data_IF_766651697574
#
_entry.id   IF_766651697574
#
_cell.length_a   1.000
_cell.length_b   1.000
_cell.length_c   1.000
_cell.angle_alpha   90.00
_cell.angle_beta   90.00
_cell.angle_gamma   90.00
#
_symmetry.space_group_name_H-M   'P 1'
#
loop_
_entity.id
_entity.type
_entity.pdbx_description
1 polymer ?
#
# COMPACT_ATOMS: atom_id res chain seq x y z
N UNK A 1 24.58 11.31 2.25
CA UNK A 1 24.06 10.11 3.46
C UNK A 1 22.64 10.51 2.66
N UNK A 2 21.79 8.75 2.68
CA UNK A 2 20.76 8.36 1.99
C UNK A 2 19.11 8.57 2.87
N UNK A 3 18.79 9.00 3.34
CA UNK A 3 17.21 9.05 4.14
C UNK A 3 16.47 8.49 3.68
N UNK A 4 15.80 6.98 4.03
CA UNK A 4 14.36 6.72 3.46
C UNK A 4 13.53 6.65 4.48
N UNK A 5 12.17 7.86 3.33
CA UNK A 5 11.28 8.22 4.66
C UNK A 5 9.98 7.68 4.32
N UNK A 6 9.37 7.06 5.01
CA UNK A 6 7.70 6.76 4.66
C UNK A 6 6.83 8.29 5.16
N UNK A 7 5.65 8.65 3.82
CA UNK A 7 5.05 9.70 3.89
C UNK A 7 3.87 9.48 4.72
N UNK A 8 3.34 8.32 5.06
CA UNK A 8 2.39 7.71 5.86
C UNK A 8 1.28 8.03 4.23
N UNK A 9 -0.20 7.68 4.77
CA UNK A 9 -0.89 7.09 4.00
C UNK A 9 -2.11 7.87 3.06
N UNK A 10 -2.00 9.61 3.29
CA UNK A 10 -3.24 10.50 2.71
C UNK A 10 -2.58 11.39 2.21
N UNK A 11 -2.07 12.66 3.05
CA UNK A 11 -1.54 13.74 2.58
C UNK A 11 -0.15 14.19 3.53
N UNK A 12 0.00 15.22 3.20
CA UNK A 12 1.51 16.13 4.00
C UNK A 12 1.54 16.13 5.39
N UNK A 13 0.31 15.77 5.99
CA UNK A 13 0.41 15.80 7.53
C UNK A 13 0.82 14.29 8.23
N UNK A 14 0.70 13.14 7.49
CA UNK A 14 0.70 11.90 7.98
C UNK A 14 2.68 12.07 8.32
N UNK A 15 3.29 12.57 7.26
CA UNK A 15 4.35 12.50 8.00
C UNK A 15 5.31 12.63 9.06
N UNK A 16 5.74 12.32 10.25
CA UNK A 16 6.80 12.22 11.24
C UNK A 16 6.89 13.21 11.34
N UNK A 17 7.42 14.02 12.80
CA UNK A 17 8.21 15.49 12.94
C UNK A 17 9.36 14.80 12.50
N UNK A 18 10.43 13.60 12.98
CA UNK A 18 11.26 13.03 12.48
C UNK A 18 11.82 13.28 11.05
N UNK A 19 10.91 12.52 9.83
CA UNK A 19 10.45 13.35 8.72
C UNK A 19 10.80 14.22 8.36
N UNK A 20 9.31 15.19 8.81
CA UNK A 20 9.39 16.39 8.31
C UNK A 20 10.92 17.24 8.57
N UNK A 21 11.43 16.95 9.40
CA UNK A 21 13.18 17.98 9.96
C UNK A 21 14.11 17.32 9.42
N UNK A 22 13.66 15.76 8.42
CA UNK A 22 14.92 15.54 7.65
C UNK A 22 14.62 16.02 6.31
N UNK A 23 13.78 16.40 6.24
CA UNK A 23 13.09 16.63 4.47
C UNK A 23 13.69 18.41 4.67
N UNK A 24 13.42 18.87 5.60
CA UNK A 24 13.59 20.68 5.85
C UNK A 24 14.59 20.38 5.24
N UNK A 25 15.51 19.45 6.74
CA UNK A 25 17.49 19.80 6.14
C UNK A 25 18.00 18.98 4.93
N UNK A 26 17.50 18.40 4.13
CA UNK A 26 17.80 17.46 3.03
C UNK A 26 18.40 18.52 1.70
N UNK A 27 19.61 18.39 0.79
CA UNK A 27 20.22 18.90 0.16
C UNK A 27 19.20 18.66 -1.07
N UNK A 28 18.88 17.76 -1.25
CA UNK A 28 17.92 16.94 -2.22
C UNK A 28 16.58 15.82 -2.07
N UNK A 29 15.64 16.02 -2.77
CA UNK A 29 14.47 15.69 -2.17
C UNK A 29 13.82 14.80 -3.15
N UNK A 30 13.81 13.88 -3.70
CA UNK A 30 13.23 12.35 -4.29
C UNK A 30 12.17 11.89 -3.80
N UNK A 31 10.90 11.63 -4.82
CA UNK A 31 9.74 10.98 -4.63
C UNK A 31 9.36 9.73 -4.97
N UNK A 32 9.10 8.96 -4.90
CA UNK A 32 8.55 7.60 -5.79
C UNK A 32 7.22 7.58 -6.11
N UNK A 33 7.18 7.79 -7.35
CA UNK A 33 5.32 8.04 -7.61
C UNK A 33 5.28 6.57 -8.59
N UNK A 34 5.75 5.22 -8.61
CA UNK A 34 5.19 4.51 -9.16
C UNK A 34 4.46 3.13 -8.07
N UNK A 35 4.62 2.56 -6.97
CA UNK A 35 4.78 2.03 -5.72
C UNK A 35 3.13 2.07 -5.56
N UNK A 36 2.91 3.65 -5.16
CA UNK A 36 1.37 4.13 -4.34
C UNK A 36 1.83 5.74 -4.77
N UNK A 37 0.41 6.14 -3.61
CA UNK A 37 0.52 7.60 -4.00
C UNK A 37 -0.17 8.29 -2.52
N UNK A 38 0.06 9.40 -2.44
CA UNK A 38 -0.57 10.25 -0.94
C UNK A 38 -1.49 10.93 -2.24
N UNK A 39 -2.95 10.31 -1.88
CA UNK A 39 -4.58 10.95 -2.66
C UNK A 39 -4.60 11.73 -2.38
N UNK A 40 -4.59 12.65 -0.93
CA UNK A 40 -5.25 13.72 -0.22
C UNK A 40 -3.99 15.29 -0.47
N UNK A 41 -3.00 14.58 -1.17
CA UNK A 41 -1.65 15.71 -1.71
C UNK A 41 -1.21 15.59 -3.26
N UNK A 42 -1.26 16.98 -4.27
CA UNK A 42 -0.11 16.75 -5.06
C UNK A 42 0.89 17.34 -4.75
N UNK A 43 2.09 16.95 -5.56
CA UNK A 43 3.57 16.97 -5.40
C UNK A 43 3.69 18.50 -4.73
N UNK A 44 2.59 19.82 -5.30
CA UNK A 44 3.29 21.05 -5.11
C UNK A 44 2.51 21.29 -4.26
N UNK A 45 1.58 20.57 -3.42
CA UNK A 45 0.88 21.10 -2.38
C UNK A 45 2.12 20.31 -1.03
N UNK A 46 2.96 19.59 -1.35
CA UNK A 46 4.01 18.42 -0.62
C UNK A 46 5.06 19.74 -0.42
N UNK A 47 5.16 20.01 -1.58
CA UNK A 47 6.56 21.49 -1.91
C UNK A 47 6.23 22.35 -0.73
N UNK A 48 4.88 23.00 -1.32
CA UNK A 48 4.74 23.84 -0.04
C UNK A 48 4.81 23.77 1.42
N UNK A 49 4.58 22.59 1.59
CA UNK A 49 4.38 22.45 3.20
C UNK A 49 5.73 22.17 3.34
N UNK A 50 6.27 21.03 2.53
CA UNK A 50 8.01 20.93 3.27
C UNK A 50 8.83 21.88 2.81
N UNK A 51 8.71 22.97 1.94
CA UNK A 51 9.87 24.12 1.62
C UNK A 51 10.82 23.62 1.00
N UNK A 52 10.64 22.30 0.13
CA UNK A 52 11.34 22.03 -0.74
C UNK A 52 11.29 21.41 -2.02
N UNK A 53 11.53 21.51 -3.13
CA UNK A 53 11.36 21.01 -4.64
C UNK A 53 11.68 19.04 -4.40
N UNK A 54 10.66 18.77 -5.01
CA UNK A 54 11.07 17.60 -4.76
C UNK A 54 10.79 16.95 -6.33
N UNK A 55 11.90 16.18 -6.59
CA UNK A 55 11.88 15.49 -8.13
C UNK A 55 11.44 14.25 -7.98
N UNK A 56 10.39 14.04 -8.83
CA UNK A 56 9.41 12.59 -9.01
C UNK A 56 10.25 11.61 -9.35
N UNK A 57 10.50 10.42 -9.02
CA UNK A 57 11.08 9.10 -9.44
C UNK A 57 10.13 8.17 -9.92
N UNK A 58 10.27 7.70 -11.10
CA UNK A 58 9.65 6.64 -11.68
C UNK A 58 10.55 5.29 -11.51
N UNK A 59 9.90 4.19 -12.01
CA UNK A 59 10.14 2.82 -11.60
C UNK A 59 12.04 2.62 -11.93
N UNK A 60 11.98 3.21 -13.44
CA UNK A 60 13.36 2.81 -14.30
C UNK A 60 14.29 3.77 -13.15
N UNK A 61 13.86 5.19 -12.44
CA UNK A 61 14.95 5.57 -11.81
C UNK A 61 15.26 5.31 -10.87
N UNK A 62 14.30 4.31 -10.18
CA UNK A 62 15.21 3.38 -9.02
C UNK A 62 15.81 1.89 -9.10
N UNK A 63 14.99 1.29 -10.28
CA UNK A 63 15.44 -0.12 -9.91
C UNK A 63 16.56 -0.22 -11.11
N UNK A 64 16.47 0.73 -11.80
CA UNK A 64 17.82 0.63 -12.99
C UNK A 64 18.61 1.72 -13.07
N UNK A 65 18.19 2.89 -12.94
CA UNK A 65 19.52 4.22 -12.88
C UNK A 65 19.23 4.56 -11.30
N UNK A 66 19.54 3.99 -10.91
CA UNK A 66 19.78 5.05 -9.45
C UNK A 66 20.89 5.69 -8.57
N UNK A 67 21.59 5.96 -9.72
CA UNK A 67 22.71 6.90 -9.56
C UNK A 67 22.69 8.37 -9.63
N UNK A 68 21.29 8.82 -10.09
CA UNK A 68 20.84 9.93 -9.48
C UNK A 68 20.47 10.07 -7.97
N UNK A 69 20.47 9.33 -7.73
CA UNK A 69 19.61 8.80 -5.98
C UNK A 69 21.30 8.54 -5.51
N UNK A 70 21.71 8.40 -6.05
CA UNK A 70 23.24 7.50 -4.82
C UNK A 70 24.29 8.92 -5.09
N UNK A 71 24.30 9.37 -6.19
CA UNK A 71 25.55 10.75 -6.66
C UNK A 71 24.67 11.84 -5.59
N UNK A 72 23.55 12.16 -5.61
CA UNK A 72 23.08 13.26 -4.77
C UNK A 72 23.48 12.61 -3.10
N UNK A 73 23.48 11.47 -2.83
CA UNK A 73 23.46 10.95 -1.42
C UNK A 73 24.78 10.90 -1.13
N UNK A 74 25.88 10.57 -2.03
CA UNK A 74 27.33 10.61 -1.88
C UNK A 74 28.11 12.07 -1.10
N UNK A 75 27.45 13.27 -2.59
CA UNK A 75 27.90 14.40 -2.15
C UNK A 75 26.97 15.13 -1.30
N UNK A 76 26.11 14.87 -0.45
CA UNK A 76 25.06 15.82 0.12
C UNK A 76 24.24 14.60 0.96
N UNK A 77 23.21 15.45 1.69
CA UNK A 77 22.09 14.80 2.20
C UNK A 77 20.84 14.96 1.15
N UNK A 78 20.88 13.31 1.02
CA UNK A 78 19.16 12.70 0.13
C UNK A 78 18.46 12.08 0.99
N UNK A 79 17.60 12.52 0.39
CA UNK A 79 15.89 12.00 1.37
C UNK A 79 15.54 11.18 -0.03
N UNK A 80 14.78 10.14 -0.05
CA UNK A 80 13.64 9.50 -0.67
C UNK A 80 12.74 9.69 0.29
N UNK A 81 11.69 9.79 -0.26
CA UNK A 81 10.00 9.96 0.14
C UNK A 81 9.60 8.82 -0.57
N UNK A 82 8.35 7.90 0.09
CA UNK A 82 7.24 7.18 -0.16
C UNK A 82 6.55 7.20 0.27
N UNK A 83 5.07 6.77 -0.56
CA UNK A 83 4.02 7.07 0.39
C UNK A 83 3.63 5.35 1.37
N UNK A 84 3.01 5.76 2.33
CA UNK A 84 3.24 4.36 3.16
C UNK A 84 4.71 4.54 4.13
N UNK A 85 5.06 3.27 4.05
CA UNK A 85 6.44 3.12 4.62
C UNK A 85 7.20 2.66 3.42
N UNK A 86 8.69 3.37 3.71
CA UNK A 86 9.56 3.36 2.45
C UNK A 86 10.22 1.56 2.60
N UNK A 87 9.93 0.49 3.31
CA UNK A 87 10.58 -0.49 3.36
C UNK A 87 9.36 -1.70 3.27
N UNK A 88 8.22 -1.21 3.51
CA UNK A 88 7.31 -2.14 3.47
C UNK A 88 6.57 -2.20 1.94
N UNK A 89 5.83 -3.45 1.34
CA UNK A 89 5.73 -3.91 0.26
C UNK A 89 6.58 -3.42 -0.90
N UNK A 90 7.73 -3.27 -1.19
CA UNK A 90 8.68 -2.33 -2.09
C UNK A 90 9.82 -3.22 -2.56
N UNK A 91 10.70 -2.78 -3.25
CA UNK A 91 11.71 -3.11 -3.39
C UNK A 91 12.92 -2.33 -3.03
N UNK A 92 12.80 -1.36 -2.32
CA UNK A 92 13.62 -0.39 -1.90
C UNK A 92 14.68 -0.98 -1.13
N UNK A 93 14.85 -1.71 -0.81
CA UNK A 93 15.85 -3.03 0.24
C UNK A 93 16.87 -2.47 -0.73
N UNK A 94 16.79 -2.64 -2.54
CA UNK A 94 17.98 -3.06 -3.27
C UNK A 94 18.94 -1.65 -3.22
N UNK A 95 17.91 -0.70 -3.71
CA UNK A 95 18.57 1.34 -3.42
C UNK A 95 19.68 0.97 -1.90
N UNK A 96 19.18 0.35 -0.93
CA UNK A 96 19.73 0.86 0.32
C UNK A 96 20.90 -0.52 0.46
N UNK A 97 20.70 -1.36 -0.43
CA UNK A 97 22.35 -2.07 -0.37
C UNK A 97 22.92 -1.77 -1.62
N UNK A 98 22.68 -1.11 -2.80
CA UNK A 98 23.67 -0.16 -4.01
C UNK A 98 24.47 0.98 -2.91
N UNK A 99 23.20 1.50 -1.95
CA UNK A 99 23.82 2.75 -1.77
C UNK A 99 24.97 2.07 -0.37
N UNK A 100 25.38 0.95 0.46
CA UNK A 100 26.20 0.21 1.35
C UNK A 100 27.16 -0.34 0.33
N UNK A 101 27.02 -0.28 -0.81
CA UNK A 101 28.17 -0.94 -2.19
C UNK A 101 29.06 0.29 -2.37
N UNK A 102 28.58 1.31 -2.47
CA UNK A 102 29.16 3.02 -2.02
C UNK A 102 29.36 3.54 -0.98
N UNK A 103 29.24 2.59 -0.34
CA UNK A 103 29.55 3.54 1.17
C UNK A 103 28.74 4.31 1.66
N UNK A 104 28.09 4.73 1.36
CA UNK A 104 26.87 5.88 1.33
C UNK A 104 25.96 5.30 2.98
N UNK A 105 26.02 6.37 4.12
CA UNK A 105 25.26 5.66 5.31
C UNK A 105 23.97 5.71 4.72
N UNK A 106 22.85 5.27 5.11
CA UNK A 106 21.57 4.95 5.32
C UNK A 106 21.06 5.45 6.74
N UNK A 107 19.82 5.59 6.54
CA UNK A 107 19.02 6.15 7.27
C UNK A 107 17.17 5.53 7.39
N UNK A 108 16.61 5.34 8.05
CA UNK A 108 14.96 4.63 7.86
C UNK A 108 14.27 5.47 8.63
N UNK A 109 13.41 6.29 8.60
CA UNK A 109 12.23 6.83 9.01
C UNK A 109 10.68 6.35 8.31
N UNK A 110 10.53 5.25 9.79
CA UNK A 110 8.93 4.96 9.21
C UNK A 110 8.15 5.59 9.08
N UNK A 111 7.24 5.62 7.87
CA UNK A 111 5.64 6.11 7.87
C UNK A 111 4.53 5.06 8.22
N UNK A 112 3.13 5.77 8.66
CA UNK A 112 2.40 4.69 8.55
C UNK A 112 2.03 3.79 7.34
N UNK A 113 2.05 2.65 7.42
CA UNK A 113 1.43 1.89 6.42
C UNK A 113 0.36 1.11 6.41
N UNK A 114 -0.55 0.88 5.27
CA UNK A 114 -1.30 0.20 4.65
C UNK A 114 -1.74 -1.05 5.42
N UNK A 115 -0.18 -1.95 5.83
CA UNK A 115 -0.54 -3.12 6.42
C UNK A 115 -0.67 -3.24 7.79
N UNK A 116 -0.66 -2.00 8.43
CA UNK A 116 -0.65 -1.54 9.59
C UNK A 116 -2.29 -1.13 10.29
N UNK A 117 -2.54 -0.26 9.04
CA UNK A 117 -3.66 0.67 9.25
C UNK A 117 -4.98 -0.11 8.85
N UNK A 118 -4.85 -1.19 8.13
CA UNK A 118 -6.04 -2.14 8.03
C UNK A 118 -6.30 -2.60 9.35
N UNK A 119 -5.52 -2.79 10.22
CA UNK A 119 -5.98 -4.20 11.39
C UNK A 119 -7.10 -3.23 12.22
N UNK A 120 -6.26 -1.90 11.98
CA UNK A 120 -6.96 -0.92 13.24
C UNK A 120 -8.64 -0.17 12.52
N UNK A 121 -8.59 -0.29 11.16
CA UNK A 121 -9.89 0.12 10.29
C UNK A 121 -10.93 -0.95 10.12
N UNK A 122 -10.13 -2.54 10.34
CA UNK A 122 -11.10 -4.16 9.87
C UNK A 122 -11.62 -4.00 11.51
N UNK A 123 -10.70 -4.24 12.42
CA UNK A 123 -10.68 -4.73 13.65
C UNK A 123 -9.86 -6.15 13.79
N UNK A 124 -9.82 -6.56 12.51
CA UNK A 124 -9.21 -7.56 12.37
C UNK A 124 -7.56 -8.08 13.22
N UNK A 125 -7.17 -8.55 13.70
CA UNK A 125 -6.41 -8.75 14.65
C UNK A 125 -5.09 -9.09 13.82
N UNK A 126 -4.23 -8.16 13.64
CA UNK A 126 -2.47 -8.27 13.12
C UNK A 126 -1.97 -9.73 13.17
N UNK A 127 -1.91 -10.31 14.21
CA UNK A 127 -1.41 -11.86 14.69
C UNK A 127 -2.26 -12.87 13.73
N UNK A 128 -3.10 -12.72 13.12
CA UNK A 128 -3.83 -13.41 12.16
C UNK A 128 -3.98 -13.16 10.91
N UNK A 129 -2.92 -12.63 10.67
CA UNK A 129 -2.67 -12.10 8.81
C UNK A 129 -1.64 -13.32 8.55
N UNK A 130 -2.01 -14.00 7.90
CA UNK A 130 -0.99 -14.62 6.72
C UNK A 130 -0.08 -14.09 5.61
N UNK A 131 0.42 -14.78 4.93
CA UNK A 131 1.01 -14.22 3.69
C UNK A 131 -0.40 -13.16 2.72
N UNK A 132 0.64 -11.94 2.51
CA UNK A 132 -0.52 -10.58 1.63
C UNK A 132 -0.11 -11.40 0.45
N UNK A 133 -1.04 -10.94 -0.16
CA UNK A 133 -0.71 -11.24 -2.02
C UNK A 133 -1.30 -9.72 -2.96
N UNK A 134 -0.83 -9.73 -3.97
CA UNK A 134 -1.36 -8.92 -4.94
C UNK A 134 -2.18 -9.04 -5.88
N UNK A 135 -3.57 -8.29 -5.98
CA UNK A 135 -4.41 -8.99 -7.33
C UNK A 135 -4.00 -7.71 -8.37
N UNK A 136 -3.39 -8.07 -9.51
CA UNK A 136 -2.51 -7.22 -10.42
C UNK A 136 -3.89 -7.56 -11.70
N UNK A 137 -3.80 -6.49 -12.74
CA UNK A 137 -4.65 -6.35 -13.79
C UNK A 137 -4.57 -7.53 -14.65
N UNK A 138 -5.33 -8.00 -15.26
CA UNK A 138 -5.02 -9.14 -16.48
C UNK A 138 -4.21 -8.20 -17.54
N UNK A 139 -3.41 -9.24 -18.36
CA UNK A 139 -2.32 -8.89 -19.29
C UNK A 139 -2.69 -9.35 -20.61
N UNK A 140 -2.98 -9.03 -21.78
CA UNK A 140 -3.25 -10.39 -22.70
C UNK A 140 -4.19 -11.48 -22.88
N UNK A 141 -3.52 -12.50 -22.80
CA UNK A 141 -4.32 -14.02 -22.34
C UNK A 141 -3.63 -14.53 -20.98
N UNK A 142 -3.10 -13.41 -20.30
CA UNK A 142 -2.47 -14.14 -19.10
C UNK A 142 -3.46 -13.50 -17.72
N UNK A 143 -3.73 -14.51 -16.87
CA UNK A 143 -4.85 -14.43 -15.98
C UNK A 143 -4.18 -15.07 -14.50
N UNK A 144 -4.42 -14.21 -14.34
CA UNK A 144 -3.57 -13.81 -12.54
C UNK A 144 -4.08 -15.14 -11.69
N UNK A 145 -3.66 -16.23 -11.28
CA UNK A 145 -3.80 -17.24 -10.42
C UNK A 145 -3.24 -17.29 -8.71
N UNK A 146 -1.93 -16.90 -8.99
CA UNK A 146 -1.39 -16.30 -7.56
C UNK A 146 -2.62 -16.45 -6.52
N UNK A 147 -3.22 -14.99 -6.82
CA UNK A 147 -3.80 -14.48 -5.40
C UNK A 147 -4.91 -15.83 -4.99
N UNK A 148 -5.40 -16.31 -5.45
CA UNK A 148 -6.74 -17.49 -5.00
C UNK A 148 -5.51 -18.63 -4.29
N UNK A 149 -4.12 -18.90 -4.66
CA UNK A 149 -3.60 -20.09 -4.24
C UNK A 149 -2.93 -19.15 -2.84
N UNK A 150 -2.51 -18.10 -2.80
CA UNK A 150 -2.32 -17.25 -1.36
C UNK A 150 -3.42 -17.45 -0.16
N UNK A 151 -4.37 -16.88 -0.65
CA UNK A 151 -6.17 -16.62 0.31
C UNK A 151 -6.46 -18.35 0.22
N UNK A 152 -6.38 -19.22 -0.36
CA UNK A 152 -7.06 -20.61 -0.55
C UNK A 152 -6.10 -21.19 0.88
N UNK A 153 -4.67 -20.97 0.62
CA UNK A 153 -3.82 -21.68 2.08
C UNK A 153 -3.79 -20.72 3.31
N UNK A 154 -3.60 -19.65 2.99
CA UNK A 154 -3.80 -18.95 4.49
C UNK A 154 -5.29 -19.19 5.00
N UNK A 155 -6.24 -19.41 4.41
CA UNK A 155 -8.10 -19.99 4.76
C UNK A 155 -7.90 -21.37 5.35
N UNK A 156 -7.20 -22.03 4.80
CA UNK A 156 -6.99 -23.75 5.33
C UNK A 156 -5.95 -23.46 6.66
N UNK A 157 -5.09 -22.55 6.95
CA UNK A 157 -4.28 -22.35 8.19
C UNK A 157 -5.00 -21.07 9.66
N UNK A 158 -6.66 -21.07 8.72
CA UNK A 158 -7.42 -20.12 9.70
C UNK A 158 -6.54 -18.12 10.02
N UNK A 159 -6.00 -18.28 8.42
CA UNK A 159 -5.18 -16.84 8.64
C UNK A 159 -6.11 -15.84 7.52
N UNK A 160 -6.26 -14.44 7.96
CA UNK A 160 -6.45 -13.58 7.22
C UNK A 160 -6.11 -13.22 6.39
N UNK A 161 -5.91 -12.56 4.98
CA UNK A 161 -5.00 -11.81 3.64
C UNK A 161 -5.61 -10.67 3.29
N UNK A 162 -4.13 -10.18 3.53
CA UNK A 162 -4.40 -8.97 2.77
C UNK A 162 -4.26 -9.05 1.34
N UNK A 163 -5.11 -8.15 0.71
CA UNK A 163 -4.93 -7.80 -0.79
C UNK A 163 -4.18 -6.73 -1.58
N UNK A 164 -3.48 -6.52 -1.98
CA UNK A 164 -3.00 -5.53 -2.33
C UNK A 164 -3.88 -4.92 -3.32
N UNK A 165 -4.16 -3.70 -4.06
CA UNK A 165 -4.95 -3.76 -5.62
C UNK A 165 -4.02 -3.11 -6.96
N UNK A 166 -3.50 -3.17 -7.84
CA UNK A 166 -3.35 -3.29 -8.65
C UNK A 166 -3.15 -1.03 -9.04
N UNK A 167 -1.99 -0.90 -8.97
CA UNK A 167 -2.05 0.49 -9.39
C UNK A 167 -0.70 0.98 -10.56
N UNK A 168 -1.25 1.52 -11.35
CA UNK A 168 -0.77 2.13 -12.79
C UNK A 168 -1.33 3.32 -13.03
N UNK A 169 -0.22 4.23 -12.50
CA UNK A 169 0.19 5.16 -12.28
C UNK A 169 0.56 6.12 -13.42
N UNK A 170 1.01 5.43 -14.33
CA UNK A 170 1.01 5.66 -16.08
C UNK A 170 0.20 6.24 -16.76
N UNK A 171 -1.26 5.24 -16.36
CA UNK A 171 -2.03 5.28 -16.85
C UNK A 171 -3.37 5.79 -16.00
N UNK A 172 -3.02 6.11 -15.05
CA UNK A 172 -3.85 6.91 -14.13
C UNK A 172 -4.79 5.90 -13.39
N UNK A 173 -4.75 4.56 -13.58
CA UNK A 173 -5.68 3.49 -13.08
C UNK A 173 -5.44 2.81 -11.81
N UNK A 174 -6.63 2.83 -10.90
CA UNK A 174 -6.20 2.46 -9.78
C UNK A 174 -7.52 1.38 -9.96
N UNK A 175 -7.22 0.18 -9.38
CA UNK A 175 -7.83 -1.16 -9.02
C UNK A 175 -8.77 -0.73 -8.08
N UNK A 176 -10.43 -0.89 -8.70
CA UNK A 176 -11.69 -0.82 -7.32
C UNK A 176 -11.74 -1.84 -6.94
N UNK A 177 -12.40 -2.10 -5.70
CA UNK A 177 -12.58 -3.65 -4.86
C UNK A 177 -13.58 -4.03 -5.11
N UNK A 178 -14.48 -3.65 -6.29
CA UNK A 178 -15.38 -4.37 -7.28
C UNK A 178 -14.79 -5.37 -7.88
N UNK A 179 -13.54 -4.34 -8.72
CA UNK A 179 -12.95 -5.40 -10.01
C UNK A 179 -12.44 -6.13 -9.63
N UNK A 180 -11.33 -6.36 -8.04
CA UNK A 180 -11.00 -6.86 -7.75
C UNK A 180 -11.69 -8.53 -7.23
N UNK A 181 -13.00 -8.01 -6.84
CA UNK A 181 -13.76 -9.12 -6.06
C UNK A 181 -13.82 -9.75 -7.43
N UNK A 182 -14.80 -9.37 -8.76
CA UNK A 182 -14.83 -10.01 -10.05
C UNK A 182 -13.59 -10.76 -10.28
N UNK A 183 -12.16 -10.57 -10.06
CA UNK A 183 -11.40 -11.81 -10.41
C UNK A 183 -11.01 -12.81 -9.50
N UNK A 184 -11.29 -12.14 -8.28
CA UNK A 184 -10.73 -13.07 -7.48
C UNK A 184 -12.37 -14.32 -7.09
N UNK A 185 -13.69 -14.44 -7.43
CA UNK A 185 -14.73 -14.57 -8.00
C UNK A 185 -13.83 -15.76 -9.30
N UNK A 186 -13.79 -15.05 -9.95
CA UNK A 186 -13.50 -15.86 -11.07
C UNK A 186 -12.18 -16.48 -11.02
N UNK A 187 -11.23 -16.49 -10.33
CA UNK A 187 -9.81 -17.38 -9.88
C UNK A 187 -10.74 -18.20 -8.79
N UNK A 188 -10.89 -17.94 -8.03
CA UNK A 188 -12.24 -19.09 -7.28
C UNK A 188 -12.72 -20.20 -7.84
N UNK A 189 -13.55 -19.43 -8.69
CA UNK A 189 -14.48 -20.63 -9.09
C UNK A 189 -13.58 -21.29 -10.63
N UNK A 190 -12.72 -21.13 -11.08
CA UNK A 190 -11.33 -22.12 -11.91
C UNK A 190 -10.77 -23.38 -10.79
N UNK A 191 -10.59 -23.22 -9.70
CA UNK A 191 -9.97 -24.08 -9.05
C UNK A 191 -10.80 -24.42 -7.77
N UNK A 192 -12.60 -24.29 -8.26
CA UNK A 192 -13.60 -24.95 -6.82
C UNK A 192 -13.09 -24.79 -5.92
N UNK A 193 -12.83 -23.51 -5.47
CA UNK A 193 -12.50 -23.09 -4.60
C UNK A 193 -14.28 -21.54 -3.86
N UNK A 194 -14.11 -21.57 -2.55
CA UNK A 194 -14.65 -20.35 -2.07
C UNK A 194 -14.37 -18.92 -1.27
N UNK A 195 -14.50 -18.03 -1.26
CA UNK A 195 -14.28 -16.89 -0.76
C UNK A 195 -15.30 -16.34 0.06
N UNK A 196 -15.62 -16.70 1.61
CA UNK A 196 -16.83 -16.58 2.32
C UNK A 196 -17.19 -14.99 2.67
N UNK A 197 -15.88 -14.40 2.59
CA UNK A 197 -16.07 -12.71 3.20
C UNK A 197 -15.34 -11.93 2.71
N UNK A 198 -15.51 -10.79 2.14
CA UNK A 198 -14.44 -9.87 1.99
C UNK A 198 -14.81 -8.26 2.92
N UNK A 199 -13.75 -7.39 3.18
CA UNK A 199 -13.46 -6.37 4.36
C UNK A 199 -12.96 -5.50 2.87
N UNK A 200 -13.90 -4.22 2.73
CA UNK A 200 -13.36 -3.41 1.84
C UNK A 200 -12.71 -2.25 2.27
N UNK A 201 -11.83 -1.37 2.11
CA UNK A 201 -11.41 -0.21 3.17
C UNK A 201 -11.26 0.68 1.76
N UNK A 202 -11.52 1.90 1.47
CA UNK A 202 -10.95 3.05 0.91
C UNK A 202 -10.76 4.35 1.96
N UNK A 203 -9.45 4.73 0.84
CA UNK A 203 -8.69 5.96 1.66
C UNK A 203 -8.34 5.78 2.95
N UNK A 204 -7.72 4.74 3.21
CA UNK A 204 -7.53 4.27 4.70
C UNK A 204 -6.92 5.20 5.73
N UNK A 205 -6.19 6.37 5.17
CA UNK A 205 -5.38 7.55 5.62
C UNK A 205 -6.30 8.41 5.94
N UNK A 206 -7.45 8.56 5.20
CA UNK A 206 -8.15 9.94 4.91
C UNK A 206 -8.97 10.31 6.30
N UNK A 207 -9.63 11.91 6.37
CA UNK A 207 -10.05 11.96 7.80
C UNK A 207 -11.83 11.14 7.84
N UNK A 208 -12.19 10.65 6.43
CA UNK A 208 -13.44 10.03 6.07
C UNK A 208 -12.94 8.79 5.28
N UNK A 209 -12.07 7.47 6.08
CA UNK A 209 -12.33 6.09 5.37
C UNK A 209 -13.37 5.42 5.42
N UNK A 210 -13.40 4.58 4.35
CA UNK A 210 -14.68 3.74 4.19
C UNK A 210 -14.51 2.30 4.75
N UNK A 211 -15.20 1.53 5.15
CA UNK A 211 -14.85 0.64 5.16
C UNK A 211 -16.55 -0.30 5.26
N UNK A 212 -16.31 -1.71 4.66
CA UNK A 212 -17.35 -2.48 4.52
C UNK A 212 -17.14 -3.88 4.53
N UNK A 213 -17.86 -4.81 5.03
CA UNK A 213 -17.76 -6.23 5.08
C UNK A 213 -19.12 -6.90 4.56
N UNK A 214 -18.91 -7.59 3.82
CA UNK A 214 -20.05 -8.68 3.17
C UNK A 214 -19.51 -9.44 2.25
N UNK A 215 -20.25 -10.30 1.88
CA UNK A 215 -19.73 -11.47 0.51
C UNK A 215 -19.96 -11.12 -0.55
N UNK A 216 -19.57 -11.63 -1.55
CA UNK A 216 -19.33 -10.62 -3.02
C UNK A 216 -20.15 -9.98 -3.63
N UNK A 217 -21.11 -10.52 -3.93
CA UNK A 217 -22.73 -9.62 -4.32
C UNK A 217 -23.10 -8.33 -3.48
N UNK A 218 -22.71 -7.96 -2.54
CA UNK A 218 -22.77 -7.09 -1.64
C UNK A 218 -21.54 -6.23 -1.63
N UNK A 219 -20.65 -6.75 -1.26
CA UNK A 219 -19.12 -5.69 -2.01
C UNK A 219 -19.02 -4.74 -3.40
N UNK A 220 -19.34 -6.08 -4.76
CA UNK A 220 -19.82 -5.37 -5.96
C UNK A 220 -20.92 -3.98 -6.00
N UNK A 221 -21.67 -4.05 -5.01
CA UNK A 221 -22.79 -3.33 -5.39
C UNK A 221 -22.80 -2.13 -4.27
N UNK A 222 -22.10 -2.59 -3.42
CA UNK A 222 -21.35 -1.04 -2.59
C UNK A 222 -20.70 -0.52 -3.00
N UNK A 223 -20.71 1.34 -3.05
CA UNK A 223 -20.12 2.29 -3.36
C UNK A 223 -18.51 2.47 -2.64
N UNK A 224 -17.67 2.31 -2.66
CA UNK A 224 -16.13 2.60 -1.94
C UNK A 224 -16.07 4.06 -2.47
N UNK A 225 -16.52 4.93 -3.64
CA UNK A 225 -16.13 6.37 -3.73
C UNK A 225 -15.33 5.86 -4.41
N UNK A 226 -13.72 6.97 -4.61
CA UNK A 226 -12.60 7.29 -5.09
C UNK A 226 -11.55 6.53 -4.47
N UNK A 227 -10.33 6.12 -5.42
CA UNK A 227 -9.37 5.16 -4.40
C UNK A 227 -8.06 6.10 -4.03
N UNK A 228 -7.53 5.55 -2.97
CA UNK A 228 -7.21 3.97 -3.30
C UNK A 228 -7.60 3.09 -2.01
N UNK A 229 -8.07 1.94 -2.87
CA UNK A 229 -8.58 0.96 -2.35
C UNK A 229 -7.54 -0.37 -1.86
N UNK A 230 -7.94 -0.87 -0.70
CA UNK A 230 -7.80 -2.06 -0.41
C UNK A 230 -8.52 -3.28 0.21
N UNK A 231 -8.51 -4.63 0.04
CA UNK A 231 -9.27 -5.16 0.13
C UNK A 231 -8.67 -6.66 1.31
N UNK A 232 -9.15 -7.09 2.46
CA UNK A 232 -9.48 -8.17 2.62
C UNK A 232 -9.72 -9.69 2.68
N UNK A 233 -9.78 -10.37 2.75
CA UNK A 233 -10.24 -12.03 2.53
C UNK A 233 -9.96 -12.32 4.17
N UNK A 234 -10.82 -12.19 4.76
CA UNK A 234 -11.09 -12.82 6.15
C UNK A 234 -11.04 -14.58 6.36
N UNK A 235 -10.54 -14.91 7.10
CA UNK A 235 -10.75 -16.33 8.00
C UNK A 235 -11.97 -16.55 9.07
N UNK A 236 -12.30 -17.57 9.57
CA UNK A 236 -13.01 -17.15 10.71
C UNK A 236 -12.78 -16.42 11.75
N UNK A 237 -13.62 -15.29 11.78
CA UNK A 237 -13.56 -14.28 13.07
C UNK A 237 -13.80 -14.63 13.94
N UNK A 238 -13.24 -14.69 15.09
CA UNK A 238 -13.68 -14.31 16.20
C UNK A 238 -14.52 -13.44 16.90
N UNK A 239 -15.04 -13.79 18.08
CA UNK A 239 -16.03 -12.74 18.19
C UNK A 239 -16.62 -11.23 18.48
N UNK A 240 -14.84 -10.85 18.65
CA UNK A 240 -14.51 -9.47 18.80
C UNK A 240 -14.47 -8.76 17.29
N UNK A 241 -13.95 -9.59 16.49
CA UNK A 241 -13.97 -8.94 15.24
C UNK A 241 -14.93 -9.22 14.32
N UNK A 242 -16.10 -10.25 14.70
CA UNK A 242 -17.07 -10.53 14.28
C UNK A 242 -18.09 -8.37 14.63
N UNK A 243 -18.13 -8.76 15.66
CA UNK A 243 -19.00 -7.84 16.53
C UNK A 243 -18.44 -5.81 15.81
N UNK A 244 -17.13 -5.97 15.64
CA UNK A 244 -16.03 -5.22 15.60
C UNK A 244 -16.74 -4.49 13.86
N UNK A 245 -17.10 -5.57 12.69
CA UNK A 245 -17.58 -5.71 11.43
C UNK A 245 -19.22 -5.23 11.67
N UNK A 246 -19.37 -6.06 12.55
CA UNK A 246 -21.36 -5.18 12.66
C UNK A 246 -21.27 -4.31 12.94
N UNK A 247 -20.33 -3.46 13.82
CA UNK A 247 -20.92 -1.72 14.15
C UNK A 247 -19.93 -1.05 13.19
N UNK A 248 -19.11 -0.76 12.61
CA UNK A 248 -18.52 -0.46 11.87
C UNK A 248 -18.31 -0.39 10.72
N UNK A 249 -18.41 -1.78 10.07
CA UNK A 249 -18.52 -2.35 8.43
C UNK A 249 -19.33 -3.02 8.21
N UNK A 250 -20.75 -2.72 8.44
CA UNK A 250 -22.16 -2.89 8.32
C UNK A 250 -22.14 -4.93 8.15
N UNK A 251 -21.21 -5.67 8.68
CA UNK A 251 -21.18 -7.13 8.18
C UNK A 251 -22.94 -7.21 8.94
N UNK A 252 -23.64 -8.64 8.40
CA UNK A 252 -25.19 -8.83 9.22
C UNK A 252 -24.86 -10.28 9.28
#
# INVERSE_FOLDING_TARGET
MLTFIGLGLFDEYDVSVRGLDAIKSADTVFLEVYTSVLMGAPIERLEAFYGKKITPLYREDVEIHADKILDAAEFGNAVFLTAGDSMVATTHSDLRIRAADRNIPTTIIHGASITTAVCGLSGLQNYRFGKSVSVPFPYGKWFPMTPIEVISANLRENLHTLVFLDIQKDKERYMKISEAVDLLEEQARRVNAGIPLYVGIARAGSPKPVVHAGNAEEMKAFDFGSPLHILIVPATLHDIEREYLERFAGLC
#
